data_IF_709019578611
#
_entry.id   IF_709019578611
#
_cell.length_a   1.000
_cell.length_b   1.000
_cell.length_c   1.000
_cell.angle_alpha   90.00
_cell.angle_beta   90.00
_cell.angle_gamma   90.00
#
_symmetry.space_group_name_H-M   'P 1'
#
loop_
_entity.id
_entity.type
_entity.pdbx_description
1 polymer ?
#
# COMPACT_ATOMS: atom_id res chain seq x y z
N UNK A 1 2.03 15.97 31.52
CA UNK A 1 2.46 16.08 29.93
C UNK A 1 1.03 16.49 29.63
N UNK A 2 1.28 17.27 28.61
CA UNK A 2 0.47 17.56 27.49
C UNK A 2 0.93 17.60 26.04
N UNK A 3 0.85 17.20 25.05
CA UNK A 3 1.04 17.72 23.72
C UNK A 3 -0.48 17.00 22.97
N UNK A 4 -0.62 18.05 21.44
CA UNK A 4 -1.45 17.93 20.90
C UNK A 4 -1.10 17.75 19.70
N UNK A 5 -1.60 17.15 18.41
CA UNK A 5 -1.71 16.26 17.22
C UNK A 5 -2.56 16.66 16.28
N UNK A 6 -2.41 17.30 14.88
CA UNK A 6 -3.28 17.13 14.20
C UNK A 6 -3.11 16.05 13.57
N UNK A 7 -3.57 14.37 13.61
CA UNK A 7 -3.16 13.74 13.25
C UNK A 7 -4.21 13.03 11.87
N UNK A 8 -3.57 12.03 11.48
CA UNK A 8 -3.44 11.71 9.63
C UNK A 8 -2.98 10.22 9.69
N UNK A 9 -4.04 9.78 8.95
CA UNK A 9 -4.28 8.19 8.99
C UNK A 9 -4.90 7.67 7.33
N UNK A 10 -4.16 6.49 6.83
CA UNK A 10 -5.41 6.33 5.46
C UNK A 10 -6.64 5.56 6.26
N UNK A 11 -7.55 6.08 5.84
CA UNK A 11 -8.87 5.50 5.84
C UNK A 11 -9.19 4.81 4.58
N UNK A 12 -10.40 4.17 5.08
CA UNK A 12 -11.40 3.07 3.73
C UNK A 12 -10.95 3.32 2.81
N UNK A 13 -11.11 2.02 2.16
CA UNK A 13 -10.70 2.70 0.13
C UNK A 13 -9.60 3.56 0.08
N UNK A 14 -8.75 3.57 0.95
CA UNK A 14 -7.15 4.74 0.75
C UNK A 14 -7.80 6.18 1.21
N UNK A 15 -8.73 6.70 1.31
CA UNK A 15 -8.99 7.50 1.77
C UNK A 15 -8.34 8.71 2.68
N UNK A 16 -7.81 10.00 2.41
CA UNK A 16 -7.17 10.56 3.28
C UNK A 16 -7.80 10.84 5.27
N UNK A 17 -7.15 10.09 5.71
CA UNK A 17 -7.83 9.73 7.21
C UNK A 17 -7.47 10.95 7.87
N UNK A 18 -8.52 12.08 8.70
CA UNK A 18 -7.89 12.82 9.56
C UNK A 18 -8.13 12.59 10.99
N UNK A 19 -8.05 13.13 12.05
CA UNK A 19 -8.63 13.18 13.56
C UNK A 19 -7.62 13.83 14.01
N UNK A 20 -8.16 14.06 15.53
CA UNK A 20 -7.40 15.17 16.43
C UNK A 20 -6.51 14.09 17.55
N UNK A 21 -5.32 13.94 18.01
CA UNK A 21 -4.96 13.03 18.93
C UNK A 21 -4.45 14.45 19.94
N UNK A 22 -4.65 14.21 21.45
CA UNK A 22 -4.32 14.91 22.42
C UNK A 22 -3.54 13.53 23.68
N UNK A 23 -2.46 13.47 23.76
CA UNK A 23 -1.07 13.17 24.25
C UNK A 23 -1.08 13.44 25.80
N UNK A 24 -1.43 12.86 27.28
CA UNK A 24 -1.67 13.64 28.25
C UNK A 24 -1.41 12.41 29.51
N UNK A 25 -0.62 12.49 30.67
CA UNK A 25 -0.26 12.51 31.28
C UNK A 25 0.13 12.93 32.62
N UNK A 26 -0.45 12.63 33.59
CA UNK A 26 -0.32 13.37 35.34
C UNK A 26 1.18 13.17 35.76
N UNK A 27 1.34 11.92 36.51
CA UNK A 27 2.98 11.56 37.02
C UNK A 27 3.08 10.13 36.15
N UNK A 28 4.51 10.03 36.42
CA UNK A 28 5.07 8.97 35.68
C UNK A 28 4.78 7.30 36.06
N UNK A 29 3.90 7.47 36.85
CA UNK A 29 2.79 6.07 37.66
C UNK A 29 1.83 5.67 36.89
N UNK A 30 1.38 7.20 36.37
CA UNK A 30 0.04 6.88 35.85
C UNK A 30 -0.04 6.72 34.73
N UNK A 31 -0.63 5.96 33.54
CA UNK A 31 -1.22 5.65 32.35
C UNK A 31 -1.44 6.83 31.76
N UNK A 32 -0.24 7.07 30.36
CA UNK A 32 -0.76 7.76 29.00
C UNK A 32 -2.05 7.47 28.84
N UNK A 33 -2.84 9.25 28.65
CA UNK A 33 -4.30 9.07 28.39
C UNK A 33 -3.73 9.79 26.94
N UNK A 34 -4.70 8.62 25.96
CA UNK A 34 -4.37 9.19 24.37
C UNK A 34 -5.99 9.69 23.99
N UNK A 35 -6.32 11.07 23.77
CA UNK A 35 -7.85 11.37 23.60
C UNK A 35 -8.34 11.30 21.61
N UNK A 36 -8.64 10.62 21.09
CA UNK A 36 -8.29 10.27 19.68
C UNK A 36 -9.76 11.01 19.31
N UNK A 37 -10.05 12.34 18.76
CA UNK A 37 -11.05 13.13 18.65
C UNK A 37 -11.46 13.56 17.05
N UNK A 38 -12.67 12.92 16.88
CA UNK A 38 -13.34 13.01 15.80
C UNK A 38 -13.65 15.15 15.22
N UNK A 39 -12.79 15.24 14.06
CA UNK A 39 -12.64 16.56 13.62
C UNK A 39 -14.47 17.07 13.41
N UNK A 40 -14.77 18.33 13.70
CA UNK A 40 -15.77 18.80 13.19
C UNK A 40 -16.04 19.50 11.82
N UNK A 41 -16.67 19.02 10.66
CA UNK A 41 -16.64 18.94 9.54
C UNK A 41 -15.96 18.92 8.57
N UNK A 42 -15.51 16.83 9.54
CA UNK A 42 -15.03 16.06 8.73
C UNK A 42 -15.64 14.93 8.33
N UNK A 43 -15.58 14.66 6.64
CA UNK A 43 -17.05 13.84 6.37
C UNK A 43 -16.24 12.65 5.47
N UNK A 44 -14.78 12.15 6.44
CA UNK A 44 -14.13 11.05 5.75
C UNK A 44 -14.34 9.76 6.52
N UNK A 45 -13.55 8.98 6.65
CA UNK A 45 -13.12 7.94 7.56
C UNK A 45 -13.32 8.26 9.29
N UNK A 46 -14.14 7.70 9.54
CA UNK A 46 -14.35 7.79 10.98
C UNK A 46 -13.51 7.12 12.04
N UNK A 47 -12.75 7.79 13.07
CA UNK A 47 -11.86 7.57 14.11
C UNK A 47 -12.25 6.01 14.65
N UNK A 48 -13.95 5.36 14.93
CA UNK A 48 -14.17 4.44 15.44
C UNK A 48 -13.39 3.02 14.47
N UNK A 49 -13.97 3.55 12.94
CA UNK A 49 -13.57 2.75 12.15
C UNK A 49 -12.09 2.27 11.59
N UNK A 50 -11.42 3.21 11.88
CA UNK A 50 -9.40 3.26 12.03
C UNK A 50 -9.19 3.54 13.28
N UNK A 51 -9.28 2.82 14.23
CA UNK A 51 -8.74 2.87 15.45
C UNK A 51 -7.92 2.30 15.65
N UNK A 52 -7.38 1.07 14.79
CA UNK A 52 -6.43 0.32 15.11
C UNK A 52 -5.15 0.75 13.75
N UNK A 53 -5.76 1.63 12.73
CA UNK A 53 -4.35 1.73 11.95
C UNK A 53 -4.03 3.13 12.71
N UNK A 54 -5.18 4.23 13.16
CA UNK A 54 -4.25 5.57 13.86
C UNK A 54 -3.53 4.80 15.27
N UNK A 55 -3.97 3.81 15.92
CA UNK A 55 -3.29 3.30 17.31
C UNK A 55 -1.73 2.98 16.59
N UNK A 56 -1.62 2.06 15.58
CA UNK A 56 -0.76 1.48 15.00
C UNK A 56 0.25 2.48 14.76
N UNK A 57 -0.47 3.41 13.55
CA UNK A 57 0.60 4.17 13.19
C UNK A 57 1.09 5.25 13.83
N UNK A 58 0.00 5.81 15.47
CA UNK A 58 0.68 6.79 16.51
C UNK A 58 2.19 6.30 16.90
N UNK A 59 1.83 5.16 17.46
CA UNK A 59 2.14 4.21 18.56
C UNK A 59 3.72 4.01 18.19
N UNK A 60 3.96 3.65 16.48
CA UNK A 60 5.14 3.64 15.40
C UNK A 60 5.81 5.25 15.68
N UNK A 61 5.16 6.48 15.58
CA UNK A 61 5.35 7.85 15.69
C UNK A 61 6.06 8.35 17.08
N UNK A 62 5.20 7.78 17.58
CA UNK A 62 5.78 7.80 19.34
C UNK A 62 7.55 7.60 19.33
N UNK A 63 7.45 5.59 19.30
CA UNK A 63 8.71 4.82 19.55
C UNK A 63 9.96 5.03 18.36
N UNK A 64 9.41 5.93 17.03
CA UNK A 64 10.98 6.42 16.72
C UNK A 64 11.11 7.47 16.72
N UNK A 65 10.21 8.18 18.11
CA UNK A 65 10.37 9.57 18.46
C UNK A 65 10.29 10.97 17.69
N UNK A 66 9.33 10.47 16.71
CA UNK A 66 8.75 11.98 15.97
C UNK A 66 7.59 12.55 16.67
N UNK A 67 7.21 12.12 17.67
CA UNK A 67 6.42 12.71 18.81
C UNK A 67 7.72 13.38 19.73
N UNK A 68 7.36 14.74 19.77
CA UNK A 68 9.04 14.67 21.02
C UNK A 68 8.07 14.48 22.16
N UNK A 69 8.96 13.81 23.19
CA UNK A 69 8.36 13.80 24.42
C UNK A 69 9.37 12.36 25.10
N UNK A 70 10.65 12.63 25.80
CA UNK A 70 10.94 11.67 26.35
C UNK A 70 10.00 10.61 27.42
N UNK A 71 8.93 11.22 28.08
CA UNK A 71 8.10 9.95 28.90
C UNK A 71 7.35 9.41 27.83
N UNK A 72 6.90 9.51 26.81
CA UNK A 72 5.89 8.99 25.79
C UNK A 72 6.14 7.15 25.75
N UNK A 73 7.12 7.15 25.18
CA UNK A 73 7.78 5.96 24.87
C UNK A 73 7.87 4.45 25.53
N UNK A 74 7.90 5.22 27.23
CA UNK A 74 7.58 4.23 27.68
C UNK A 74 6.65 2.77 28.54
N UNK A 75 5.67 2.91 27.33
CA UNK A 75 4.39 2.24 27.60
C UNK A 75 4.28 0.94 26.20
N UNK A 76 4.80 1.56 25.53
CA UNK A 76 4.20 0.46 24.13
C UNK A 76 5.17 -0.68 24.16
N UNK A 77 4.52 -1.78 23.64
CA UNK A 77 5.02 -3.13 23.46
C UNK A 77 5.40 -3.09 22.20
N UNK A 78 6.72 -3.49 21.51
CA UNK A 78 7.05 -3.26 20.09
C UNK A 78 8.08 -4.48 20.10
N UNK A 79 7.62 -5.59 19.44
CA UNK A 79 8.22 -6.85 19.39
C UNK A 79 9.10 -7.12 18.18
N UNK A 80 10.20 -7.86 18.36
CA UNK A 80 10.74 -7.81 16.70
C UNK A 80 10.01 -9.28 16.25
N UNK A 81 9.23 -9.43 14.97
CA UNK A 81 8.96 -10.82 14.87
C UNK A 81 9.30 -11.02 13.43
N UNK A 82 9.71 -12.11 13.28
CA UNK A 82 10.35 -13.04 11.93
C UNK A 82 8.80 -12.66 11.29
N UNK A 83 9.15 -12.56 9.92
CA UNK A 83 8.30 -12.73 8.74
C UNK A 83 7.85 -13.82 8.40
N UNK A 84 6.58 -14.41 8.22
CA UNK A 84 6.10 -15.45 7.68
C UNK A 84 7.03 -16.17 6.80
N UNK A 85 7.36 -15.84 5.73
CA UNK A 85 8.75 -16.08 4.94
C UNK A 85 9.79 -16.44 5.38
N UNK A 86 9.95 -15.61 6.58
CA UNK A 86 11.43 -16.24 6.61
C UNK A 86 11.64 -17.69 7.48
N UNK A 87 12.51 -18.13 6.26
CA UNK A 87 12.70 -20.15 6.81
C UNK A 87 14.06 -19.76 7.86
N UNK A 88 14.70 -21.22 7.87
CA UNK A 88 15.78 -21.33 9.49
C UNK A 88 16.81 -20.74 8.93
N UNK A 89 17.31 -20.85 7.31
CA UNK A 89 18.53 -19.91 7.28
C UNK A 89 18.15 -18.89 7.19
N UNK A 90 17.37 -18.04 6.64
CA UNK A 90 17.27 -16.67 6.77
C UNK A 90 17.81 -16.08 8.24
N UNK A 91 17.03 -16.80 9.54
CA UNK A 91 16.85 -16.77 10.81
C UNK A 91 18.44 -17.23 11.37
N UNK A 92 19.45 -18.11 10.02
CA UNK A 92 20.98 -18.15 10.55
C UNK A 92 21.89 -16.94 10.01
N UNK A 93 21.32 -16.65 8.76
CA UNK A 93 22.04 -15.37 8.47
C UNK A 93 21.73 -14.42 9.51
N UNK A 94 20.27 -13.94 9.86
CA UNK A 94 20.49 -13.10 10.70
C UNK A 94 21.09 -13.32 12.33
N UNK A 95 21.40 -14.15 12.54
CA UNK A 95 22.57 -14.66 13.85
C UNK A 95 23.70 -14.36 13.40
N UNK A 96 24.44 -14.33 12.22
CA UNK A 96 25.59 -14.50 11.72
C UNK A 96 26.24 -13.18 10.86
N UNK A 97 24.75 -12.39 11.06
CA UNK A 97 25.42 -11.16 10.59
C UNK A 97 24.20 -10.22 10.31
N UNK A 98 23.71 -9.76 12.04
CA UNK A 98 22.41 -9.32 12.23
C UNK A 98 22.68 -7.77 11.57
N UNK A 99 24.12 -7.20 11.28
CA UNK A 99 23.87 -6.08 10.57
C UNK A 99 23.42 -5.76 9.18
N UNK A 100 23.14 -6.60 8.54
CA UNK A 100 23.23 -7.01 7.09
C UNK A 100 22.22 -7.50 6.47
N UNK A 101 21.46 -8.48 7.75
CA UNK A 101 20.03 -9.37 7.78
C UNK A 101 18.89 -9.14 8.51
N UNK A 102 19.25 -8.37 9.79
CA UNK A 102 18.34 -8.15 11.19
C UNK A 102 16.65 -8.07 10.10
N UNK A 103 17.28 -7.05 9.45
CA UNK A 103 15.99 -6.36 8.91
C UNK A 103 14.86 -6.63 7.98
N UNK A 104 16.34 -7.74 7.10
CA UNK A 104 15.39 -8.20 6.12
C UNK A 104 14.64 -9.22 6.03
N UNK A 105 14.46 -10.12 7.46
CA UNK A 105 13.58 -11.26 7.84
C UNK A 105 13.05 -11.05 9.25
N UNK A 106 12.79 -10.38 9.52
CA UNK A 106 12.75 -9.81 10.77
C UNK A 106 12.09 -8.15 10.60
N UNK A 107 10.52 -7.79 10.66
CA UNK A 107 9.59 -6.52 11.21
C UNK A 107 9.89 -5.93 12.58
N UNK A 108 9.78 -5.21 13.00
CA UNK A 108 9.38 -4.71 14.28
C UNK A 108 7.82 -4.28 13.84
N UNK A 109 7.52 -4.75 15.12
CA UNK A 109 5.79 -5.74 15.00
C UNK A 109 5.31 -5.00 16.38
N UNK A 110 3.98 -4.39 16.53
CA UNK A 110 3.49 -3.44 17.90
C UNK A 110 2.63 -4.67 18.05
N UNK A 111 2.52 -4.99 19.41
CA UNK A 111 1.40 -5.99 20.66
C UNK A 111 0.52 -5.14 20.28
N UNK A 112 -0.34 -4.58 19.75
CA UNK A 112 -1.97 -4.07 19.75
C UNK A 112 -2.53 -4.46 21.26
N UNK A 113 -2.67 -5.47 21.35
CA UNK A 113 -3.17 -5.71 22.68
C UNK A 113 -2.30 -5.50 24.02
N UNK A 114 -1.16 -5.78 23.92
CA UNK A 114 -0.45 -5.65 25.53
C UNK A 114 -0.09 -3.67 25.41
N UNK A 115 -0.45 -2.98 24.14
CA UNK A 115 0.07 -1.58 24.42
C UNK A 115 -1.41 -1.24 24.81
N UNK A 116 -2.54 -1.18 24.48
CA UNK A 116 -3.15 -0.97 24.77
C UNK A 116 -3.99 -1.16 25.96
N UNK A 117 -3.48 -2.33 26.75
CA UNK A 117 -3.31 -2.47 28.36
C UNK A 117 -2.80 -1.82 29.06
N UNK A 118 -1.56 -1.00 28.30
CA UNK A 118 -0.84 -0.30 29.47
C UNK A 118 -1.10 1.65 29.21
N UNK A 119 -2.06 1.98 28.12
CA UNK A 119 -2.79 3.00 28.20
C UNK A 119 -4.02 3.15 28.60
N UNK A 120 -4.86 4.43 28.52
CA UNK A 120 -6.79 4.54 28.48
C UNK A 120 -6.40 5.48 27.20
N UNK A 121 -6.87 4.81 25.78
CA UNK A 121 -7.38 5.07 24.95
C UNK A 121 -8.90 5.71 25.13
N UNK A 122 -9.36 6.98 24.55
CA UNK A 122 -10.51 7.79 24.42
C UNK A 122 -10.73 7.93 23.37
N UNK A 123 -12.13 7.76 22.62
CA UNK A 123 -12.79 8.40 21.78
C UNK A 123 -13.23 9.57 22.03
N UNK A 124 -13.39 10.59 21.43
CA UNK A 124 -14.08 11.92 22.00
C UNK A 124 -15.00 12.17 20.19
N UNK A 125 -16.11 12.11 19.99
CA UNK A 125 -16.92 12.42 19.31
C UNK A 125 -17.90 14.12 19.10
N UNK A 126 -17.75 15.05 18.71
CA UNK A 126 -18.12 16.66 19.03
C UNK A 126 -19.79 15.63 18.48
N UNK A 127 -20.79 16.71 19.40
CA UNK A 127 -21.73 16.76 19.16
C UNK A 127 -23.04 16.71 18.11
N UNK A 128 -21.73 17.20 16.90
CA UNK A 128 -22.32 16.83 15.61
C UNK A 128 -22.03 15.86 14.98
N UNK A 129 -21.34 15.05 15.34
CA UNK A 129 -21.28 13.27 15.08
C UNK A 129 -21.46 12.51 16.25
N UNK A 130 -22.65 12.76 17.29
CA UNK A 130 -23.15 12.28 18.22
C UNK A 130 -24.51 11.72 17.98
N UNK A 131 -23.94 10.31 18.52
CA UNK A 131 -25.70 9.76 18.31
C UNK A 131 -26.58 9.95 19.78
N UNK A 132 -26.00 11.27 20.14
CA UNK A 132 -27.07 11.53 22.00
C UNK A 132 -26.77 12.90 21.68
N UNK A 133 -28.63 13.31 21.15
CA UNK A 133 -28.52 15.23 20.70
C UNK A 133 -28.05 15.56 22.37
N UNK A 134 -27.59 17.19 21.98
CA UNK A 134 -27.32 17.95 22.84
C UNK A 134 -26.03 17.33 23.64
N UNK A 135 -25.27 16.73 23.17
CA UNK A 135 -23.99 16.31 24.40
C UNK A 135 -22.68 15.50 23.07
N UNK A 136 -21.45 15.52 23.29
CA UNK A 136 -20.55 14.82 23.08
C UNK A 136 -20.56 13.60 23.52
N UNK A 137 -20.35 12.51 22.40
CA UNK A 137 -20.03 11.44 23.06
C UNK A 137 -18.75 10.88 23.04
N UNK A 138 -18.68 10.16 23.98
CA UNK A 138 -17.37 9.87 24.20
C UNK A 138 -17.17 8.02 25.34
N UNK A 139 -16.74 7.40 24.52
CA UNK A 139 -16.13 6.53 24.84
C UNK A 139 -14.31 5.94 25.15
N UNK A 140 -13.86 4.92 26.32
CA UNK A 140 -12.91 4.24 26.44
C UNK A 140 -12.79 3.31 25.20
N UNK A 141 -11.76 3.19 24.68
CA UNK A 141 -11.30 1.98 23.69
C UNK A 141 -10.56 0.53 24.49
N UNK A 142 -11.06 -0.56 24.71
CA UNK A 142 -9.99 -1.56 25.15
C UNK A 142 -9.92 -2.39 24.07
N UNK A 143 -9.07 -3.30 23.60
CA UNK A 143 -8.96 -4.28 22.65
C UNK A 143 -8.66 -5.65 23.34
N UNK A 144 -9.52 -6.23 22.93
CA UNK A 144 -10.07 -7.98 23.44
C UNK A 144 -8.98 -9.19 23.21
N UNK A 145 -8.74 -9.86 23.76
CA UNK A 145 -7.33 -10.90 23.51
C UNK A 145 -7.20 -11.01 21.67
N UNK A 146 -8.50 -11.14 21.02
CA UNK A 146 -8.33 -11.62 19.89
C UNK A 146 -8.16 -10.16 18.69
N UNK A 147 -7.48 -9.11 19.28
CA UNK A 147 -7.45 -8.11 18.60
C UNK A 147 -8.21 -6.92 18.50
N UNK A 148 -9.61 -7.08 18.33
CA UNK A 148 -10.74 -6.75 18.02
C UNK A 148 -10.73 -5.26 19.15
N UNK A 149 -11.42 -3.82 18.47
CA UNK A 149 -11.60 -2.89 19.51
C UNK A 149 -12.92 -3.06 20.38
N UNK A 150 -13.24 -2.80 21.40
CA UNK A 150 -14.41 -2.62 22.22
C UNK A 150 -14.67 -1.30 22.67
N UNK A 151 -15.50 -1.01 23.08
CA UNK A 151 -16.05 1.09 23.11
C UNK A 151 -17.10 0.71 24.86
N UNK A 152 -16.12 1.44 25.68
CA UNK A 152 -17.55 1.44 26.54
C UNK A 152 -17.35 2.73 27.04
N UNK A 153 -18.39 2.64 28.20
CA UNK A 153 -19.16 4.30 28.50
C UNK A 153 -18.17 4.76 29.75
N UNK A 154 -17.82 6.06 29.79
CA UNK A 154 -17.11 6.57 30.54
C UNK A 154 -17.55 6.73 31.94
N UNK A 155 -16.75 6.34 33.13
CA UNK A 155 -17.42 6.64 34.72
C UNK A 155 -16.32 8.02 35.24
N UNK A 156 -16.88 8.91 35.53
CA UNK A 156 -15.38 10.19 35.90
C UNK A 156 -14.68 9.77 36.67
N UNK A 157 -15.71 9.13 37.69
CA UNK A 157 -14.84 8.70 39.23
C UNK A 157 -13.92 7.96 39.25
N UNK A 158 -14.36 7.17 38.35
CA UNK A 158 -13.36 5.81 38.08
C UNK A 158 -11.98 6.04 37.58
N UNK A 159 -12.43 7.39 36.30
CA UNK A 159 -11.60 7.63 35.09
C UNK A 159 -10.48 8.52 36.16
N UNK A 160 -10.82 9.27 36.94
CA UNK A 160 -10.23 9.99 37.78
C UNK A 160 -9.11 9.17 38.53
N UNK A 161 -9.54 7.73 39.51
CA UNK A 161 -9.25 7.25 39.87
C UNK A 161 -7.82 6.80 38.80
N UNK A 162 -8.03 6.30 38.14
CA UNK A 162 -7.42 5.64 37.09
C UNK A 162 -6.31 6.57 36.57
N UNK A 163 -6.55 7.63 36.01
CA UNK A 163 -5.43 8.42 35.53
C UNK A 163 -5.48 9.67 35.92
N UNK A 164 -5.37 10.16 36.95
CA UNK A 164 -5.09 11.46 37.50
C UNK A 164 -6.16 12.91 36.78
N UNK A 165 -7.08 12.96 36.14
CA UNK A 165 -7.60 13.54 35.30
C UNK A 165 -9.24 13.32 35.79
N UNK A 166 -9.63 14.18 35.55
CA UNK A 166 -11.12 14.64 35.06
C UNK A 166 -11.48 14.58 33.72
N UNK A 167 -12.36 14.09 33.27
CA UNK A 167 -13.20 13.99 31.93
C UNK A 167 -12.73 15.60 31.16
N UNK A 168 -13.47 16.67 31.63
CA UNK A 168 -12.72 17.98 31.32
C UNK A 168 -11.81 18.54 31.24
N UNK A 169 -11.01 17.73 31.86
CA UNK A 169 -9.18 18.34 31.45
C UNK A 169 -8.36 17.99 30.66
N UNK A 170 -9.05 16.39 30.26
CA UNK A 170 -7.98 15.76 29.01
C UNK A 170 -8.91 15.95 27.87
N UNK A 171 -10.39 16.91 27.38
CA UNK A 171 -10.69 17.00 26.53
C UNK A 171 -10.35 17.90 25.80
N UNK A 172 -9.95 18.12 24.09
CA UNK A 172 -9.82 19.53 23.58
C UNK A 172 -10.84 20.17 23.40
N UNK A 173 -10.95 21.70 23.01
CA UNK A 173 -11.77 22.16 22.85
C UNK A 173 -12.53 22.59 21.45
N UNK A 174 -13.74 22.40 21.25
CA UNK A 174 -14.45 23.12 19.66
C UNK A 174 -13.81 23.65 19.54
N UNK A 175 -12.80 24.67 19.21
CA UNK A 175 -11.99 25.48 18.63
C UNK A 175 -10.81 24.52 18.15
N UNK A 176 -10.00 23.58 18.64
CA UNK A 176 -9.30 22.76 18.02
C UNK A 176 -9.76 22.01 17.23
N UNK A 177 -11.14 21.30 17.82
CA UNK A 177 -11.84 20.30 16.67
C UNK A 177 -12.42 20.87 15.20
N UNK A 178 -12.28 22.10 15.29
CA UNK A 178 -12.87 22.54 13.91
C UNK A 178 -12.16 22.42 12.67
N UNK A 179 -12.06 21.84 11.82
CA UNK A 179 -11.17 21.49 10.11
C UNK A 179 -10.98 22.16 9.69
N UNK A 180 -12.01 23.27 9.59
CA UNK A 180 -12.07 24.51 8.61
C UNK A 180 -11.00 25.45 8.96
N UNK A 181 -11.08 25.73 10.72
CA UNK A 181 -10.14 26.76 11.15
C UNK A 181 -8.52 26.44 11.36
N UNK A 182 -8.72 24.83 11.62
CA UNK A 182 -7.29 24.22 11.37
C UNK A 182 -6.25 23.66 9.99
N UNK A 183 -6.86 23.69 9.16
CA UNK A 183 -6.27 23.65 7.88
C UNK A 183 -5.36 24.74 7.62
N UNK A 184 -6.13 25.91 7.84
CA UNK A 184 -5.46 27.13 7.14
C UNK A 184 -4.60 27.42 8.39
N UNK A 185 -4.02 26.29 9.06
CA UNK A 185 -2.60 26.49 10.18
C UNK A 185 -1.68 25.20 9.71
N UNK A 186 -2.41 24.52 9.18
CA UNK A 186 -1.22 23.07 8.67
C UNK A 186 -0.64 23.57 7.75
N UNK A 187 0.95 23.67 7.90
CA UNK A 187 2.26 23.13 6.58
C UNK A 187 2.09 22.10 6.38
N UNK A 188 0.93 22.29 5.10
CA UNK A 188 1.20 20.64 4.71
C UNK A 188 2.58 20.19 3.80
N UNK A 189 3.30 21.17 3.51
CA UNK A 189 4.79 20.46 3.11
C UNK A 189 5.79 19.40 3.97
N UNK A 190 5.08 20.09 5.24
CA UNK A 190 5.76 19.68 6.44
C UNK A 190 5.53 18.45 7.12
N UNK A 191 4.59 18.22 6.87
CA UNK A 191 3.63 16.57 7.10
C UNK A 191 2.92 15.86 5.76
N UNK A 192 3.17 15.99 4.64
CA UNK A 192 3.09 14.89 3.64
C UNK A 192 3.89 13.54 3.60
N UNK A 193 5.18 13.88 4.00
CA UNK A 193 6.27 12.52 4.07
C UNK A 193 6.22 11.58 5.26
N UNK A 194 5.49 11.86 6.11
CA UNK A 194 5.78 10.73 7.09
C UNK A 194 4.10 9.75 7.00
N UNK A 195 3.18 10.11 5.69
CA UNK A 195 1.88 9.45 5.14
C UNK A 195 2.55 8.38 4.97
N UNK A 196 3.95 7.66 4.58
CA UNK A 196 4.57 6.76 3.86
C UNK A 196 4.98 5.78 4.85
N UNK A 197 4.54 5.42 5.99
CA UNK A 197 4.65 5.14 7.26
C UNK A 197 6.44 4.63 7.16
N UNK A 198 6.96 5.54 7.90
CA UNK A 198 9.06 5.27 7.92
C UNK A 198 9.06 4.25 8.80
N UNK A 199 10.16 3.41 8.62
CA UNK A 199 10.68 2.31 9.70
C UNK A 199 11.83 2.00 9.44
N UNK A 200 12.76 2.62 10.18
CA UNK A 200 14.05 2.29 10.97
C UNK A 200 15.27 2.58 9.88
N UNK A 201 14.97 3.44 8.69
CA UNK A 201 15.80 3.72 7.51
C UNK A 201 14.89 3.05 6.29
N UNK A 202 14.33 1.80 6.48
CA UNK A 202 13.58 0.98 5.49
C UNK A 202 13.00 0.61 5.35
N UNK A 203 11.89 1.05 4.57
CA UNK A 203 9.99 1.27 4.19
C UNK A 203 9.72 -0.17 3.42
N UNK A 204 9.32 -0.89 3.05
CA UNK A 204 9.24 -2.23 2.09
C UNK A 204 7.99 -2.31 1.71
N UNK A 205 7.75 -1.65 0.72
CA UNK A 205 5.84 -1.31 -0.21
C UNK A 205 5.94 -2.79 -0.83
N UNK A 206 5.34 -3.30 -0.33
CA UNK A 206 4.92 -4.46 -1.30
C UNK A 206 3.90 -3.87 -2.33
N UNK A 207 4.31 -3.13 -3.23
CA UNK A 207 3.37 -2.34 -4.28
C UNK A 207 2.56 -3.32 -5.47
N UNK A 208 3.04 -4.20 -5.61
CA UNK A 208 2.20 -5.28 -6.26
C UNK A 208 1.18 -6.53 -5.78
N UNK A 209 1.22 -6.29 -4.71
CA UNK A 209 0.42 -6.79 -3.41
C UNK A 209 -1.08 -5.71 -3.73
N UNK A 210 -0.96 -4.64 -2.97
CA UNK A 210 -2.05 -3.70 -2.98
C UNK A 210 -2.72 -3.59 -4.16
N UNK A 211 -1.95 -3.32 -5.23
CA UNK A 211 -2.66 -2.83 -6.41
C UNK A 211 -3.36 -3.73 -6.93
N UNK A 212 -3.15 -5.05 -6.70
CA UNK A 212 -4.24 -6.27 -6.56
C UNK A 212 -5.40 -6.15 -6.18
N UNK A 213 -5.07 -5.86 -4.76
CA UNK A 213 -6.03 -5.67 -3.62
C UNK A 213 -6.63 -4.79 -3.78
N UNK A 214 -6.43 -3.33 -4.26
CA UNK A 214 -7.17 -2.43 -4.07
C UNK A 214 -7.54 -1.34 -5.92
N UNK A 215 -6.91 -1.93 -6.88
CA UNK A 215 -7.21 -1.44 -7.85
C UNK A 215 -8.81 -1.27 -8.41
N UNK A 216 -9.42 -2.84 -8.52
CA UNK A 216 -10.64 -3.56 -8.50
C UNK A 216 -11.46 -2.35 -7.80
N UNK A 217 -11.66 -1.96 -6.32
CA UNK A 217 -12.09 -1.05 -5.90
C UNK A 217 -11.71 0.63 -6.54
N UNK A 218 -10.94 1.05 -6.31
CA UNK A 218 -10.68 2.23 -6.93
C UNK A 218 -11.33 2.89 -8.13
N UNK A 219 -11.46 1.40 -9.45
CA UNK A 219 -12.28 1.69 -10.75
C UNK A 219 -13.88 1.30 -10.64
N UNK A 220 -14.12 1.00 -9.47
CA UNK A 220 -15.64 0.95 -8.70
C UNK A 220 -16.28 2.03 -8.36
N UNK A 221 -15.44 3.02 -8.02
CA UNK A 221 -15.53 4.59 -7.41
C UNK A 221 -15.12 5.33 -8.46
N UNK A 222 -14.34 5.08 -9.13
CA UNK A 222 -14.30 6.12 -10.64
C UNK A 222 -15.40 5.90 -11.39
N UNK A 223 -15.85 5.03 -11.58
CA UNK A 223 -17.23 4.82 -12.83
C UNK A 223 -18.42 5.57 -12.39
N UNK A 224 -18.54 5.38 -10.56
CA UNK A 224 -19.29 5.81 -10.00
C UNK A 224 -19.12 7.83 -9.85
N UNK A 225 -18.01 7.81 -9.36
CA UNK A 225 -17.68 9.13 -9.59
C UNK A 225 -17.72 10.11 -11.37
N UNK A 226 -17.92 9.25 -11.97
CA UNK A 226 -18.06 10.20 -13.29
C UNK A 226 -19.16 9.48 -14.04
N UNK A 227 -20.14 9.00 -13.33
CA UNK A 227 -21.29 8.52 -14.22
C UNK A 227 -21.07 7.68 -15.32
N UNK A 228 -20.05 6.70 -15.53
CA UNK A 228 -19.85 5.40 -16.46
C UNK A 228 -20.82 4.29 -16.31
N UNK A 229 -21.33 4.55 -17.04
CA UNK A 229 -22.90 3.22 -16.84
C UNK A 229 -22.43 1.78 -17.19
N UNK A 230 -21.57 1.65 -18.37
CA UNK A 230 -20.65 -0.06 -18.53
C UNK A 230 -19.35 -0.02 -17.85
N UNK A 231 -19.38 -1.73 -17.52
CA UNK A 231 -17.56 -1.51 -17.44
C UNK A 231 -16.85 -1.75 -18.11
N UNK A 232 -17.43 -1.59 -19.07
CA UNK A 232 -16.39 -1.81 -20.92
C UNK A 232 -16.28 -0.29 -20.84
N UNK A 233 -16.87 0.86 -20.60
CA UNK A 233 -16.52 2.42 -21.26
C UNK A 233 -15.25 2.55 -20.34
N UNK A 234 -14.67 1.85 -18.97
CA UNK A 234 -13.14 2.70 -18.78
C UNK A 234 -12.39 2.39 -19.22
N UNK A 235 -11.43 3.23 -19.92
CA UNK A 235 -10.53 3.18 -21.39
C UNK A 235 -9.06 3.03 -20.78
N UNK A 236 -8.52 2.39 -21.46
CA UNK A 236 -7.39 1.81 -21.09
C UNK A 236 -6.17 3.04 -20.35
N UNK A 237 -6.53 3.98 -20.62
CA UNK A 237 -5.64 5.77 -20.07
C UNK A 237 -6.17 6.02 -18.73
N UNK A 238 -7.79 5.63 -18.53
CA UNK A 238 -8.66 5.76 -16.90
C UNK A 238 -8.37 5.13 -16.24
N UNK A 239 -7.67 3.41 -16.71
CA UNK A 239 -6.83 2.67 -15.71
C UNK A 239 -5.44 3.26 -15.27
N UNK A 240 -4.69 3.28 -16.39
CA UNK A 240 -2.96 4.09 -16.17
C UNK A 240 -3.68 5.31 -15.14
N UNK A 241 -4.42 6.57 -15.26
CA UNK A 241 -4.73 7.52 -14.59
C UNK A 241 -4.99 6.95 -13.12
N UNK A 242 -5.88 5.93 -12.86
CA UNK A 242 -5.52 5.31 -11.60
C UNK A 242 -4.19 4.40 -10.19
N UNK A 243 -3.74 3.85 -11.73
CA UNK A 243 -2.76 3.71 -11.51
C UNK A 243 -1.68 4.58 -11.08
N UNK A 244 -1.92 5.51 -11.80
CA UNK A 244 -0.59 6.67 -11.40
C UNK A 244 -1.36 7.08 -9.83
N UNK A 245 -2.58 7.61 -9.38
CA UNK A 245 -2.89 7.94 -8.68
C UNK A 245 -2.48 6.74 -7.62
N UNK A 246 -2.63 5.50 -7.95
CA UNK A 246 -2.08 4.64 -6.48
C UNK A 246 -0.78 4.41 -6.44
N UNK A 247 0.16 5.08 -7.35
CA UNK A 247 1.67 5.05 -7.32
C UNK A 247 1.69 6.19 -6.60
N UNK A 248 1.70 7.51 -6.77
CA UNK A 248 1.42 8.91 -4.97
C UNK A 248 1.02 8.78 -4.42
N UNK A 249 0.32 7.29 -4.04
CA UNK A 249 0.35 7.38 -2.66
C UNK A 249 1.33 5.69 -1.89
N UNK A 250 1.53 4.96 -2.88
CA UNK A 250 2.19 3.66 -2.31
C UNK A 250 3.66 4.25 -2.74
N UNK A 251 4.43 4.56 -3.62
CA UNK A 251 6.13 5.23 -3.80
C UNK A 251 6.55 6.12 -2.91
N UNK A 252 7.40 6.38 -2.31
CA UNK A 252 8.04 7.36 -1.38
C UNK A 252 7.94 8.79 -1.89
N UNK A 253 7.95 8.76 -3.26
CA UNK A 253 7.84 10.06 -3.87
C UNK A 253 7.52 10.22 -5.35
N UNK A 254 6.65 10.99 -5.46
CA UNK A 254 6.27 10.86 -7.12
C UNK A 254 6.92 10.34 -8.16
N UNK A 255 7.83 10.99 -8.06
CA UNK A 255 9.44 11.02 -9.19
C UNK A 255 10.19 9.76 -9.42
N UNK A 256 9.71 8.77 -8.32
CA UNK A 256 10.14 7.44 -8.48
C UNK A 256 9.03 6.22 -9.15
N UNK A 257 8.46 7.19 -10.07
CA UNK A 257 7.48 6.51 -11.49
C UNK A 257 7.64 7.55 -12.51
N UNK A 258 7.23 6.86 -13.70
CA UNK A 258 7.25 8.08 -14.82
C UNK A 258 6.50 6.90 -16.09
N UNK A 259 5.32 7.70 -16.97
CA UNK A 259 4.50 7.02 -17.69
C UNK A 259 5.00 6.83 -18.80
N UNK A 260 4.77 6.40 -19.78
CA UNK A 260 5.33 6.23 -21.56
C UNK A 260 6.62 5.91 -21.25
N UNK A 261 7.28 4.81 -20.61
CA UNK A 261 8.97 4.38 -21.05
C UNK A 261 9.57 4.18 -21.97
N UNK A 262 10.18 5.21 -22.89
CA UNK A 262 10.42 4.94 -24.06
C UNK A 262 11.72 3.82 -24.38
N UNK A 263 11.86 2.82 -24.66
CA UNK A 263 12.45 1.71 -24.65
C UNK A 263 13.23 1.25 -26.25
N UNK A 264 12.82 1.96 -27.13
CA UNK A 264 13.25 1.30 -28.76
C UNK A 264 14.79 1.20 -28.95
N UNK A 265 15.20 2.23 -28.48
CA UNK A 265 16.84 2.61 -28.45
C UNK A 265 17.72 1.49 -27.58
N UNK A 266 16.94 1.27 -26.28
CA UNK A 266 17.40 0.30 -25.38
C UNK A 266 17.50 -0.97 -25.89
N UNK A 267 16.47 -1.66 -26.81
CA UNK A 267 16.55 -3.19 -27.40
C UNK A 267 16.90 -2.98 -28.47
N UNK A 268 17.56 -2.01 -29.14
CA UNK A 268 18.05 -1.73 -30.51
C UNK A 268 17.05 -1.76 -31.95
N UNK A 269 15.70 -0.87 -31.58
CA UNK A 269 14.58 -1.52 -31.72
C UNK A 269 14.76 -0.14 -33.16
N UNK A 270 14.86 -0.69 -34.42
CA UNK A 270 14.54 0.84 -35.61
C UNK A 270 13.47 1.45 -36.06
N UNK A 271 13.09 2.47 -35.45
CA UNK A 271 11.77 2.89 -35.35
C UNK A 271 11.43 3.80 -37.04
N UNK A 272 10.31 3.44 -37.24
CA UNK A 272 9.87 3.94 -38.42
C UNK A 272 8.12 4.29 -37.39
N UNK A 273 8.04 5.23 -37.16
CA UNK A 273 7.18 5.53 -36.42
C UNK A 273 7.36 6.40 -34.78
N UNK A 274 5.98 6.13 -34.40
CA UNK A 274 5.90 6.90 -32.55
C UNK A 274 7.17 5.73 -31.76
N UNK A 275 7.80 6.42 -31.20
CA UNK A 275 8.85 5.36 -30.61
C UNK A 275 7.77 4.74 -29.28
N UNK A 276 7.99 3.04 -29.27
CA UNK A 276 7.77 2.67 -28.29
C UNK A 276 8.11 2.86 -26.85
N UNK A 277 6.80 2.19 -26.32
CA UNK A 277 6.65 3.03 -24.47
C UNK A 277 6.19 1.56 -23.76
N UNK A 278 6.59 1.46 -23.00
CA UNK A 278 5.91 0.81 -21.78
C UNK A 278 5.07 1.86 -20.56
N UNK A 279 3.64 1.28 -20.15
CA UNK A 279 2.81 2.38 -19.76
C UNK A 279 3.63 2.95 -18.09
N UNK A 280 4.30 1.85 -17.52
CA UNK A 280 5.05 2.43 -16.31
C UNK A 280 6.49 1.90 -16.40
N UNK A 281 7.44 2.44 -15.55
CA UNK A 281 8.52 2.43 -15.31
C UNK A 281 8.70 2.93 -14.02
N UNK A 282 9.24 2.08 -13.07
CA UNK A 282 9.56 2.45 -11.28
C UNK A 282 11.05 2.08 -10.89
N UNK A 283 11.24 3.75 -10.49
CA UNK A 283 12.76 3.66 -10.35
C UNK A 283 13.04 3.44 -8.57
N UNK A 284 14.61 2.87 -8.56
CA UNK A 284 14.76 2.90 -7.32
C UNK A 284 15.03 4.21 -6.53
N UNK A 285 15.11 4.91 -5.34
CA UNK A 285 15.89 6.27 -5.16
C UNK A 285 16.89 6.84 -5.41
N UNK A 286 17.80 5.96 -6.17
CA UNK A 286 19.03 5.99 -6.72
C UNK A 286 19.12 6.62 -8.28
N UNK A 287 17.24 6.35 -8.76
CA UNK A 287 17.50 6.68 -10.27
C UNK A 287 17.60 5.07 -10.92
N UNK A 288 17.69 4.26 -10.69
CA UNK A 288 17.92 3.12 -11.37
C UNK A 288 16.63 2.35 -11.74
N UNK A 289 16.66 1.81 -12.96
CA UNK A 289 15.01 1.05 -13.12
C UNK A 289 15.00 -0.07 -11.88
N UNK A 290 13.96 -0.20 -11.60
CA UNK A 290 13.49 -1.19 -10.42
C UNK A 290 12.66 -2.24 -11.22
N UNK A 291 11.45 -1.76 -11.39
CA UNK A 291 10.21 -2.32 -12.01
C UNK A 291 10.02 -1.76 -13.69
N UNK A 292 9.48 -2.41 -14.06
CA UNK A 292 8.32 -2.14 -15.78
C UNK A 292 6.87 -2.24 -15.50
N UNK A 293 5.92 -2.03 -15.73
CA UNK A 293 4.41 -2.32 -15.56
C UNK A 293 3.72 -2.12 -16.75
N UNK A 294 3.32 -2.92 -17.62
CA UNK A 294 2.11 -2.36 -18.65
C UNK A 294 0.97 -3.24 -18.18
N UNK A 295 -0.21 -1.78 -18.36
CA UNK A 295 -1.47 -1.98 -18.63
C UNK A 295 -2.45 -2.67 -19.65
N UNK A 296 -2.96 -3.99 -19.29
CA UNK A 296 -3.69 -4.19 -20.57
C UNK A 296 -5.56 -4.18 -19.93
N UNK A 297 -6.44 -3.61 -20.82
CA UNK A 297 -7.89 -4.16 -20.73
C UNK A 297 -8.48 -4.82 -21.49
N UNK A 298 -9.35 -5.68 -21.28
CA UNK A 298 -10.25 -6.84 -22.38
C UNK A 298 -11.47 -5.47 -22.56
N UNK A 299 -11.94 -5.66 -23.58
CA UNK A 299 -12.98 -5.00 -24.35
C UNK A 299 -13.59 -5.98 -25.63
N UNK A 300 -15.00 -6.01 -25.52
CA UNK A 300 -15.43 -6.90 -26.14
C UNK A 300 -15.50 -6.60 -27.70
N UNK A 301 -14.73 -5.43 -27.90
CA UNK A 301 -14.34 -4.97 -29.69
C UNK A 301 -12.81 -5.28 -29.94
N UNK A 302 -12.11 -5.95 -28.97
CA UNK A 302 -10.62 -6.19 -29.10
C UNK A 302 -10.39 -7.62 -29.44
N UNK A 303 -11.17 -7.88 -31.25
CA UNK A 303 -10.63 -9.23 -31.50
C UNK A 303 -9.03 -9.81 -31.21
N UNK A 304 -8.78 -8.89 -31.31
CA UNK A 304 -7.18 -9.15 -31.42
C UNK A 304 -6.37 -9.42 -30.17
N UNK A 305 -6.62 -9.22 -28.93
CA UNK A 305 -6.48 -8.71 -27.60
C UNK A 305 -5.26 -10.24 -27.16
N UNK A 306 -5.49 -11.30 -27.62
CA UNK A 306 -4.48 -12.13 -27.27
C UNK A 306 -2.89 -12.45 -27.77
N UNK A 307 -3.23 -11.56 -29.51
CA UNK A 307 -2.02 -11.06 -29.82
C UNK A 307 -1.20 -9.75 -29.27
N UNK A 308 -2.15 -8.98 -29.05
CA UNK A 308 -1.43 -7.94 -28.29
C UNK A 308 -0.54 -8.31 -27.24
N UNK A 309 -1.59 -8.67 -26.31
CA UNK A 309 -0.79 -9.33 -24.57
C UNK A 309 -0.02 -10.76 -25.29
N UNK A 310 0.73 -10.88 -26.10
CA UNK A 310 1.50 -11.76 -26.52
C UNK A 310 2.52 -10.73 -27.13
N UNK A 311 2.58 -9.69 -27.53
CA UNK A 311 3.80 -8.50 -27.76
C UNK A 311 3.92 -7.84 -26.26
N UNK A 312 3.21 -8.21 -25.73
CA UNK A 312 3.87 -7.39 -24.72
C UNK A 312 4.23 -8.31 -23.21
N UNK A 313 4.26 -9.46 -23.91
CA UNK A 313 5.07 -10.88 -22.71
C UNK A 313 5.90 -10.79 -23.82
N UNK A 314 6.22 -10.54 -25.32
CA UNK A 314 7.72 -10.75 -25.78
C UNK A 314 8.65 -9.28 -25.65
N UNK A 315 7.63 -7.88 -25.05
CA UNK A 315 8.38 -6.89 -24.78
C UNK A 315 8.77 -7.27 -23.47
N UNK A 316 8.44 -7.51 -22.48
CA UNK A 316 8.50 -7.54 -21.16
C UNK A 316 10.04 -8.37 -20.91
N UNK A 317 9.64 -9.82 -21.86
CA UNK A 317 10.98 -10.51 -21.77
C UNK A 317 12.09 -9.89 -21.92
N UNK A 318 12.21 -9.06 -23.33
CA UNK A 318 12.95 -8.39 -23.74
C UNK A 318 13.78 -7.33 -23.13
N UNK A 319 12.75 -6.71 -22.42
CA UNK A 319 13.67 -6.21 -21.39
C UNK A 319 13.93 -6.15 -20.07
N UNK A 320 13.14 -7.44 -19.35
CA UNK A 320 13.89 -7.73 -18.46
C UNK A 320 15.43 -8.52 -18.62
N UNK A 321 15.54 -8.90 -19.71
CA UNK A 321 16.80 -9.38 -20.49
C UNK A 321 17.30 -7.70 -20.48
N UNK A 322 17.59 -7.15 -21.46
CA UNK A 322 17.94 -6.07 -21.41
C UNK A 322 18.08 -5.27 -20.35
N UNK A 323 17.33 -5.11 -19.30
CA UNK A 323 17.82 -3.83 -18.02
C UNK A 323 18.01 -4.56 -16.62
N UNK A 324 17.52 -5.91 -16.70
CA UNK A 324 17.97 -6.70 -15.22
C UNK A 324 16.66 -6.08 -14.46
N UNK A 325 15.38 -5.59 -14.83
CA UNK A 325 14.64 -5.06 -14.33
C UNK A 325 13.58 -6.04 -13.76
N UNK A 326 12.80 -6.05 -12.78
CA UNK A 326 11.35 -6.74 -12.35
C UNK A 326 10.34 -5.90 -13.59
N UNK A 327 9.67 -6.88 -14.58
CA UNK A 327 8.86 -6.60 -15.27
C UNK A 327 7.30 -7.40 -14.94
N UNK A 328 6.43 -6.35 -14.87
CA UNK A 328 4.83 -7.07 -14.55
C UNK A 328 4.18 -6.67 -15.81
N UNK A 329 3.09 -7.53 -16.13
CA UNK A 329 1.72 -6.91 -16.49
C UNK A 329 0.78 -7.16 -15.92
N UNK A 330 0.09 -6.38 -16.37
CA UNK A 330 -1.20 -5.85 -15.61
C UNK A 330 -2.84 -6.12 -16.20
N UNK A 331 -3.81 -7.32 -16.34
CA UNK A 331 -4.65 -7.13 -17.13
C UNK A 331 -5.97 -6.86 -16.06
N UNK A 332 -6.59 -5.82 -16.50
CA UNK A 332 -8.03 -5.43 -16.34
C UNK A 332 -8.88 -5.96 -16.63
N UNK A 333 -10.07 -6.24 -16.19
CA UNK A 333 -11.58 -6.17 -17.27
C UNK A 333 -12.92 -7.16 -16.31
N UNK A 334 -13.58 -7.64 -17.57
CA UNK A 334 -14.52 -8.45 -16.98
C UNK A 334 -14.17 -10.01 -17.09
N UNK A 335 -14.13 -10.41 -15.85
CA UNK A 335 -14.31 -11.83 -15.16
C UNK A 335 -14.24 -12.68 -16.27
N UNK A 336 -15.36 -12.99 -17.11
CA UNK A 336 -15.58 -14.08 -18.17
C UNK A 336 -14.75 -13.66 -19.41
N UNK A 337 -14.73 -12.47 -19.86
CA UNK A 337 -13.75 -12.39 -20.47
C UNK A 337 -12.47 -12.70 -20.35
N UNK A 338 -11.72 -12.27 -19.11
CA UNK A 338 -10.68 -12.32 -18.98
C UNK A 338 -10.07 -13.91 -18.75
N UNK A 339 -11.13 -14.78 -18.12
CA UNK A 339 -10.69 -16.42 -18.34
C UNK A 339 -11.06 -16.97 -19.98
N UNK A 340 -11.94 -16.47 -20.52
CA UNK A 340 -11.80 -16.83 -21.83
C UNK A 340 -10.72 -16.70 -23.05
N UNK A 341 -9.98 -15.08 -22.69
CA UNK A 341 -9.27 -15.05 -23.24
C UNK A 341 -7.53 -15.38 -22.36
N UNK A 342 -7.77 -15.48 -21.23
CA UNK A 342 -6.92 -16.11 -20.76
C UNK A 342 -5.99 -17.68 -20.61
N UNK A 343 -7.37 -18.36 -21.15
CA UNK A 343 -7.44 -19.86 -21.03
C UNK A 343 -6.55 -19.93 -22.89
N UNK A 344 -6.59 -19.30 -24.15
CA UNK A 344 -5.96 -19.08 -24.84
C UNK A 344 -4.27 -18.42 -24.70
N UNK A 345 -4.31 -18.14 -23.58
CA UNK A 345 -2.81 -17.75 -23.29
C UNK A 345 -1.97 -18.70 -22.06
N UNK A 346 -2.54 -19.33 -21.69
CA UNK A 346 -2.59 -20.73 -20.84
C UNK A 346 -0.68 -21.45 -20.53
N UNK A 347 -0.51 -21.33 -21.91
CA UNK A 347 0.81 -21.45 -22.34
C UNK A 347 2.04 -20.07 -21.20
N UNK A 348 1.71 -19.39 -21.42
CA UNK A 348 2.16 -18.19 -20.98
C UNK A 348 1.89 -17.40 -19.49
N UNK A 349 0.68 -17.56 -19.41
CA UNK A 349 0.00 -17.21 -17.71
C UNK A 349 -0.43 -17.74 -17.18
N UNK A 350 -0.19 -18.41 -15.20
CA UNK A 350 -0.84 -18.98 -14.53
C UNK A 350 -1.95 -18.45 -14.09
N UNK A 351 -3.04 -19.24 -13.96
CA UNK A 351 -4.21 -18.90 -13.29
C UNK A 351 -4.72 -19.04 -12.25
N UNK A 352 -3.64 -20.20 -11.54
CA UNK A 352 -4.20 -21.20 -10.26
C UNK A 352 -2.91 -20.01 -9.24
N UNK A 353 -3.61 -19.54 -8.32
CA UNK A 353 -3.00 -18.85 -6.98
C UNK A 353 -2.18 -19.75 -6.09
N UNK A 354 -3.03 -21.21 -5.91
CA UNK A 354 -2.06 -22.01 -5.30
C UNK A 354 -0.50 -21.89 -5.34
N UNK A 355 0.40 -21.63 -4.96
CA UNK A 355 1.51 -21.88 -4.56
C UNK A 355 2.67 -22.80 -5.46
N UNK A 356 1.88 -24.07 -5.72
CA UNK A 356 2.88 -24.91 -6.24
C UNK A 356 2.59 -24.48 -7.56
N UNK A 357 1.60 -24.07 -8.06
CA UNK A 357 1.15 -23.54 -9.49
C UNK A 357 0.85 -22.23 -10.20
N UNK A 358 1.14 -20.97 -9.25
CA UNK A 358 1.48 -19.79 -9.83
C UNK A 358 2.60 -19.90 -10.52
N UNK A 359 3.82 -20.59 -10.36
CA UNK A 359 4.93 -20.18 -11.07
C UNK A 359 4.40 -20.87 -12.45
N UNK A 360 5.29 -20.08 -13.78
CA UNK A 360 5.35 -20.83 -14.98
C UNK A 360 6.50 -20.76 -15.95
N UNK A 361 6.94 -21.80 -16.51
CA UNK A 361 7.91 -22.01 -17.00
C UNK A 361 7.42 -22.64 -19.01
N UNK A 362 8.04 -21.87 -20.17
CA UNK A 362 7.52 -21.87 -21.11
C UNK A 362 8.85 -21.43 -22.35
N UNK A 363 8.76 -22.86 -23.23
CA UNK A 363 9.80 -22.36 -24.54
C UNK A 363 9.20 -21.46 -25.27
N UNK A 364 9.79 -20.54 -25.93
CA UNK A 364 9.64 -19.70 -27.48
C UNK A 364 10.39 -20.08 -28.21
N UNK A 365 9.43 -20.55 -29.46
CA UNK A 365 8.61 -21.23 -30.56
C UNK A 365 9.39 -19.77 -31.52
N UNK A 366 9.82 -19.59 -32.77
CA UNK A 366 9.66 -18.86 -33.68
C UNK A 366 8.27 -18.29 -33.95
N UNK A 367 7.85 -17.15 -34.21
CA UNK A 367 6.78 -17.05 -34.28
C UNK A 367 5.26 -17.38 -33.42
N UNK A 368 5.51 -17.38 -32.06
CA UNK A 368 4.84 -17.35 -30.84
C UNK A 368 3.95 -16.19 -30.63
N UNK A 369 4.95 -15.02 -30.70
CA UNK A 369 4.29 -14.35 -30.46
C UNK A 369 3.62 -13.19 -32.00
N UNK A 370 4.10 -13.73 -33.41
CA UNK A 370 3.90 -12.44 -34.06
C UNK A 370 4.19 -11.31 -34.09
N UNK A 371 5.42 -11.05 -34.29
CA UNK A 371 5.64 -9.63 -33.80
C UNK A 371 7.04 -9.16 -34.04
N UNK A 372 7.44 -7.68 -34.18
CA UNK A 372 8.60 -7.23 -34.12
C UNK A 372 9.82 -7.71 -33.45
N UNK A 373 9.10 -8.62 -32.20
CA UNK A 373 10.09 -8.95 -31.08
C UNK A 373 11.06 -10.29 -31.92
N UNK A 374 9.70 -11.07 -32.33
CA UNK A 374 10.32 -12.25 -32.20
C UNK A 374 11.60 -12.14 -33.01
N UNK A 375 12.11 -11.57 -34.31
CA UNK A 375 13.61 -11.80 -34.13
C UNK A 375 14.35 -11.11 -33.64
N UNK A 376 14.04 -9.96 -32.46
CA UNK A 376 14.80 -9.62 -31.71
C UNK A 376 15.14 -11.00 -30.37
N UNK A 377 14.05 -11.64 -29.92
CA UNK A 377 14.22 -12.95 -29.15
C UNK A 377 15.21 -13.52 -29.70
N UNK A 378 15.44 -14.02 -31.36
CA UNK A 378 15.82 -15.19 -31.66
C UNK A 378 17.30 -14.34 -31.96
N UNK A 379 17.77 -13.09 -31.97
CA UNK A 379 18.79 -12.75 -32.24
C UNK A 379 19.72 -12.62 -30.66
N UNK A 380 19.05 -12.39 -29.57
CA UNK A 380 19.31 -12.43 -28.34
C UNK A 380 19.48 -14.18 -27.82
N UNK A 381 18.75 -14.83 -29.10
CA UNK A 381 18.94 -16.32 -28.27
C UNK A 381 18.17 -16.86 -27.12
N UNK A 382 17.26 -15.89 -26.97
CA UNK A 382 16.47 -16.31 -25.45
C UNK A 382 15.08 -17.34 -26.28
N UNK A 383 15.19 -18.77 -25.44
CA UNK A 383 14.74 -19.90 -26.05
C UNK A 383 13.39 -20.28 -24.98
N UNK A 384 13.70 -19.45 -23.80
CA UNK A 384 12.56 -19.71 -22.51
C UNK A 384 12.52 -18.07 -21.75
N UNK A 385 11.16 -18.31 -21.35
CA UNK A 385 10.42 -17.61 -20.74
C UNK A 385 9.68 -17.87 -19.29
N UNK A 386 10.03 -17.01 -18.66
CA UNK A 386 8.82 -17.48 -17.27
C UNK A 386 8.09 -16.73 -16.85
N UNK A 387 6.95 -16.73 -16.10
CA UNK A 387 5.65 -15.59 -15.08
C UNK A 387 6.01 -16.36 -14.23
N UNK A 388 5.01 -15.25 -13.16
CA UNK A 388 4.65 -16.04 -11.60
C UNK A 388 3.47 -14.93 -11.66
N UNK A 389 2.40 -15.57 -11.80
CA UNK A 389 1.10 -14.95 -11.13
C UNK A 389 1.34 -14.53 -9.62
N UNK A 390 1.42 -12.63 -9.39
CA UNK A 390 1.71 -12.05 -8.19
C UNK A 390 0.16 -11.83 -7.41
N UNK A 391 -0.57 -12.08 -8.07
CA UNK A 391 -2.09 -12.43 -7.90
C UNK A 391 -3.39 -12.07 -8.31
N UNK A 392 -4.06 -12.39 -7.52
CA UNK A 392 -6.08 -11.77 -8.45
C UNK A 392 -6.56 -11.61 -7.63
N UNK A 393 -7.24 -10.51 -8.14
CA UNK A 393 -8.64 -9.94 -7.50
C UNK A 393 -10.12 -9.73 -8.03
N UNK A 394 -10.93 -10.22 -7.61
CA UNK A 394 -12.42 -9.92 -8.21
C UNK A 394 -13.81 -8.63 -7.40
N UNK A 395 -14.10 -8.40 -8.39
CA UNK A 395 -15.09 -7.36 -7.08
C UNK A 395 -16.28 -7.66 -8.30
N UNK A 396 -17.48 -8.27 -8.39
CA UNK A 396 -18.69 -8.12 -9.05
C UNK A 396 -18.18 -9.25 -10.14
N UNK A 397 -18.16 -8.20 -11.18
CA UNK A 397 -18.09 -8.45 -12.75
C UNK A 397 -16.62 -8.26 -12.84
N UNK A 398 -15.93 -7.95 -12.52
CA UNK A 398 -14.84 -7.68 -12.82
C UNK A 398 -13.35 -7.67 -12.22
N UNK A 399 -12.55 -8.16 -12.79
CA UNK A 399 -10.98 -8.43 -12.28
C UNK A 399 -10.01 -7.68 -12.54
N UNK A 400 -8.61 -8.18 -11.52
CA UNK A 400 -7.37 -7.76 -12.31
C UNK A 400 -7.02 -8.99 -11.69
N UNK A 401 -6.05 -8.92 -12.91
CA UNK A 401 -4.66 -10.32 -12.72
C UNK A 401 -3.50 -8.97 -12.37
N UNK A 402 -2.29 -9.73 -12.26
CA UNK A 402 -0.88 -9.26 -11.90
C UNK A 402 -0.08 -10.54 -12.14
N UNK A 403 1.09 -10.59 -12.92
CA UNK A 403 1.86 -11.26 -13.15
C UNK A 403 3.26 -10.44 -13.50
N UNK A 404 4.39 -11.29 -12.83
CA UNK A 404 5.72 -11.00 -13.33
C UNK A 404 6.03 -11.72 -14.42
N UNK A 405 6.78 -11.03 -15.04
CA UNK A 405 7.62 -11.80 -16.61
C UNK A 405 9.00 -11.86 -16.75
N UNK A 406 9.75 -12.98 -17.09
CA UNK A 406 11.06 -12.56 -17.02
C UNK A 406 11.76 -13.49 -17.76
N UNK A 407 13.37 -13.65 -18.19
CA UNK A 407 13.83 -14.49 -19.00
C UNK A 407 14.57 -14.93 -17.37
N UNK A 408 15.26 -14.42 -16.66
CA UNK A 408 16.10 -15.25 -15.38
C UNK A 408 14.69 -16.10 -14.75
N UNK A 409 14.55 -16.93 -14.56
CA UNK A 409 13.72 -17.77 -13.18
C UNK A 409 13.83 -17.76 -12.31
N UNK A 410 15.49 -16.90 -11.73
CA UNK A 410 15.72 -16.65 -10.20
C UNK A 410 15.33 -15.42 -9.37
N UNK A 411 14.67 -14.66 -10.93
CA UNK A 411 14.23 -13.14 -10.50
C UNK A 411 12.63 -13.30 -10.22
N UNK A 412 11.78 -14.22 -10.16
CA UNK A 412 11.03 -14.97 -9.59
C UNK A 412 10.48 -15.25 -8.23
N UNK A 413 10.18 -13.62 -8.05
CA UNK A 413 9.97 -13.54 -6.44
C UNK A 413 8.60 -13.15 -6.02
N UNK A 414 7.46 -14.09 -5.41
CA UNK A 414 6.35 -13.40 -4.78
C UNK A 414 6.29 -11.66 -3.78
N UNK A 415 5.41 -10.76 -4.42
CA UNK A 415 5.54 -10.15 -3.34
C UNK A 415 6.59 -9.47 -2.86
N UNK A 416 7.13 -9.28 -4.28
CA UNK A 416 8.82 -8.55 -3.71
C UNK A 416 8.73 -7.29 -3.44
N UNK A 417 8.95 -6.89 -2.35
CA UNK A 417 9.22 -5.72 -1.65
C UNK A 417 9.85 -4.33 -2.58
N UNK A 418 9.26 -3.35 -2.90
CA UNK A 418 10.12 -2.40 -3.44
C UNK A 418 10.72 -2.06 -2.43
N UNK A 419 12.09 -2.31 -2.13
CA UNK A 419 13.06 -1.86 -1.18
C UNK A 419 13.55 -0.46 -1.54
N UNK A 420 13.11 0.57 -0.80
CA UNK A 420 13.80 2.11 -0.79
C UNK A 420 14.79 2.02 0.42
N UNK A 421 15.48 2.65 0.73
CA UNK A 421 16.97 3.02 1.65
C UNK A 421 16.99 5.01 1.71
N UNK A 422 16.39 4.89 3.01
CA UNK A 422 16.04 6.90 2.87
C UNK A 422 17.61 7.47 3.32
N UNK A 423 18.69 7.49 2.09
CA UNK A 423 19.80 8.25 2.48
C UNK A 423 19.44 9.60 1.89
N UNK A 424 19.81 10.51 3.52
CA UNK A 424 19.94 11.60 3.20
C UNK A 424 18.33 12.61 3.03
N UNK A 425 17.24 12.17 4.03
CA UNK A 425 17.02 13.75 4.76
C UNK A 425 18.46 13.85 5.73
N UNK A 426 18.49 15.47 5.47
CA UNK A 426 19.50 15.49 6.85
C UNK A 426 19.52 16.26 8.14
#
# INVERSE_FOLDING_TARGET
MLKDLHFRFTGFHGSRGRCHIRLIRAARDKPLVIVCSQYINYYGTSVTNAVETIAKKLFYDIANKHIEGDDICSHLCIHRWWDSDANLFDKLLSFISPRKYKSRFSSLRIDLVESFSKIVWVENYPETFSVYSGRKHLAIVKMSNNGYPNWFGINDNLFFKETGFTISEVLPDDAELDLNKVELKIDYAKYDVDELGNWQGYSIRRWTKKIVEQLPERLSAFRYEHSIDNEEDISELSIQDQISKFFCVELPAPELFEREFKFSKILGINVKGKEKSTDFVIYKPNREIDSLLEVKRTSFYNNNLVNEIKKDIARLILLSDKLHCYCYFLLYGNIDLLKKELLKLDKYLSLNDEISFMKKEFLINGGDFKSEYDELIKFRNINKGHTILQGKKFNQKNGVFLWQVTVNKEMLTLHRGYEFILWNYK
#
